data_IF_684928727630
#
_entry.id   IF_684928727630
#
_cell.length_a   1.000
_cell.length_b   1.000
_cell.length_c   1.000
_cell.angle_alpha   90.00
_cell.angle_beta   90.00
_cell.angle_gamma   90.00
#
_symmetry.space_group_name_H-M   'P 1'
#
loop_
_entity.id
_entity.type
_entity.pdbx_description
1 polymer ?
#
# COMPACT_ATOMS: atom_id res chain seq x y z
N UNK A 1 -34.85 16.84 27.45
CA UNK A 1 -33.51 17.13 26.68
C UNK A 1 -32.35 15.83 27.26
N UNK A 2 -32.26 15.58 28.09
CA UNK A 2 -31.33 14.48 28.44
C UNK A 2 -31.30 13.21 27.69
N UNK A 3 -32.59 12.52 26.71
CA UNK A 3 -32.41 11.82 25.95
C UNK A 3 -32.04 11.68 24.83
N UNK A 4 -32.04 13.09 24.08
CA UNK A 4 -30.82 13.41 23.15
C UNK A 4 -29.99 13.10 22.84
N UNK A 5 -29.35 13.72 24.25
CA UNK A 5 -28.14 13.34 24.42
C UNK A 5 -27.27 12.44 24.50
N UNK A 6 -28.20 11.32 25.06
CA UNK A 6 -27.27 10.15 25.68
C UNK A 6 -27.70 9.27 24.07
N UNK A 7 -28.85 9.32 23.15
CA UNK A 7 -28.57 8.91 21.63
C UNK A 7 -27.85 9.56 21.05
N UNK A 8 -27.41 10.60 20.69
CA UNK A 8 -26.34 11.25 20.39
C UNK A 8 -24.46 10.67 20.79
N UNK A 9 -24.50 10.50 22.23
CA UNK A 9 -23.38 9.55 22.87
C UNK A 9 -22.79 8.47 22.58
N UNK A 10 -24.11 7.48 22.33
CA UNK A 10 -24.10 6.00 21.62
C UNK A 10 -24.51 6.04 20.32
N UNK A 11 -24.57 7.01 19.60
CA UNK A 11 -24.04 6.97 18.09
C UNK A 11 -22.74 7.03 18.01
N UNK A 12 -22.16 8.11 18.50
CA UNK A 12 -20.99 8.30 18.35
C UNK A 12 -19.55 7.32 18.80
N UNK A 13 -20.35 6.62 19.88
CA UNK A 13 -19.40 5.79 20.26
C UNK A 13 -19.50 4.29 19.15
N UNK A 14 -20.76 4.28 18.50
CA UNK A 14 -20.62 3.63 17.59
C UNK A 14 -19.79 3.48 16.14
N UNK A 15 -20.00 4.71 16.18
CA UNK A 15 -19.07 5.63 15.03
C UNK A 15 -17.61 5.27 15.13
N UNK A 16 -17.41 5.32 16.24
CA UNK A 16 -15.98 5.19 16.35
C UNK A 16 -15.18 3.78 16.56
N UNK A 17 -16.00 3.22 17.18
CA UNK A 17 -15.76 1.41 16.92
C UNK A 17 -15.54 1.00 15.73
N UNK A 18 -17.09 1.41 15.01
CA UNK A 18 -16.52 1.03 13.85
C UNK A 18 -15.12 1.67 12.81
N UNK A 19 -15.28 2.88 12.80
CA UNK A 19 -13.43 3.64 12.13
C UNK A 19 -12.55 2.65 12.98
N UNK A 20 -12.30 2.16 14.50
CA UNK A 20 -11.39 1.11 14.69
C UNK A 20 -11.45 -0.15 14.25
N UNK A 21 -12.62 -0.63 13.57
CA UNK A 21 -12.59 -1.90 12.74
C UNK A 21 -12.49 -1.91 11.48
N UNK A 22 -12.51 -0.80 10.85
CA UNK A 22 -12.32 -0.52 9.33
C UNK A 22 -10.46 -0.27 9.64
N UNK A 23 -9.87 0.30 10.10
CA UNK A 23 -8.46 0.32 10.69
C UNK A 23 -7.70 -1.19 10.56
N UNK A 24 -8.24 -1.66 11.89
CA UNK A 24 -8.02 -3.08 12.23
C UNK A 24 -8.08 -4.25 10.82
N UNK A 25 -8.82 -3.71 9.83
CA UNK A 25 -8.81 -4.90 8.48
C UNK A 25 -7.94 -3.98 8.03
N UNK A 26 -8.08 -2.76 7.76
CA UNK A 26 -6.72 -2.06 6.76
C UNK A 26 -5.54 -3.15 7.30
N UNK A 27 -5.10 -2.92 8.23
CA UNK A 27 -3.82 -3.50 9.07
C UNK A 27 -3.20 -4.78 8.51
N UNK A 28 -4.41 -5.50 8.30
CA UNK A 28 -4.30 -6.98 7.93
C UNK A 28 -4.30 -7.37 6.48
N UNK A 29 -5.14 -6.19 5.85
CA UNK A 29 -4.80 -6.15 4.65
C UNK A 29 -3.56 -5.96 4.32
N UNK A 30 -2.51 -4.63 4.55
CA UNK A 30 -1.52 -4.13 4.56
C UNK A 30 -0.44 -5.66 4.66
N UNK A 31 -0.51 -6.43 6.11
CA UNK A 31 0.20 -7.62 6.07
C UNK A 31 0.19 -8.30 4.97
N UNK A 32 -1.19 -8.73 4.63
CA UNK A 32 -1.40 -9.92 3.43
C UNK A 32 -0.99 -9.02 2.36
N UNK A 33 -0.60 -7.96 1.51
CA UNK A 33 -0.03 -7.53 0.40
C UNK A 33 1.75 -8.00 0.75
N UNK A 34 2.09 -8.14 1.69
CA UNK A 34 3.61 -8.37 2.68
C UNK A 34 3.84 -9.66 1.63
N UNK A 35 2.95 -10.63 2.65
CA UNK A 35 2.59 -12.48 2.26
C UNK A 35 2.50 -12.70 0.64
N UNK A 36 1.80 -11.83 -0.13
CA UNK A 36 1.42 -12.15 -1.78
C UNK A 36 2.44 -11.72 -2.06
N UNK A 37 3.53 -10.97 -1.80
CA UNK A 37 5.04 -9.85 -2.35
C UNK A 37 5.71 -11.44 -2.02
N UNK A 38 6.44 -11.89 -1.39
CA UNK A 38 6.44 -13.32 -0.70
C UNK A 38 6.65 -14.61 -1.25
N UNK A 39 5.36 -14.99 -1.72
CA UNK A 39 4.59 -15.74 -2.09
C UNK A 39 4.86 -15.72 -3.36
N UNK A 40 4.59 -14.58 -4.25
CA UNK A 40 4.86 -14.69 -5.74
C UNK A 40 6.13 -14.27 -6.03
N UNK A 41 7.36 -14.21 -5.47
CA UNK A 41 8.90 -14.20 -5.73
C UNK A 41 8.70 -15.79 -5.79
N UNK A 42 8.26 -16.55 -4.38
CA UNK A 42 8.99 -17.59 -4.47
C UNK A 42 8.56 -18.85 -5.35
N UNK A 43 7.39 -18.87 -6.14
CA UNK A 43 6.56 -19.19 -6.89
C UNK A 43 7.28 -18.76 -8.17
N UNK A 44 7.71 -17.51 -8.89
CA UNK A 44 8.53 -17.03 -9.87
C UNK A 44 9.86 -17.89 -10.12
N UNK A 45 10.70 -18.09 -8.40
CA UNK A 45 12.07 -18.71 -8.44
C UNK A 45 11.61 -20.26 -8.95
N UNK A 46 10.38 -20.87 -8.14
CA UNK A 46 10.46 -22.11 -8.91
C UNK A 46 9.87 -22.45 -10.04
N UNK A 47 10.00 -21.41 -11.38
CA UNK A 47 9.16 -21.42 -12.38
C UNK A 47 7.79 -21.44 -12.88
N UNK A 48 6.95 -21.19 -11.48
CA UNK A 48 5.51 -21.63 -11.74
C UNK A 48 4.87 -20.31 -12.46
N UNK A 49 4.95 -19.36 -12.83
CA UNK A 49 4.93 -18.46 -13.13
C UNK A 49 2.96 -17.96 -12.89
N UNK A 50 2.31 -18.78 -13.77
CA UNK A 50 1.03 -18.95 -14.04
C UNK A 50 0.44 -18.99 -12.43
N UNK A 51 1.10 -19.58 -11.35
CA UNK A 51 0.61 -19.91 -9.98
C UNK A 51 0.80 -18.13 -9.53
N UNK A 52 2.31 -17.85 -9.74
CA UNK A 52 2.54 -16.03 -9.69
C UNK A 52 1.54 -15.31 -10.03
N UNK A 53 1.29 -15.42 -11.60
CA UNK A 53 -0.09 -14.41 -11.99
C UNK A 53 -1.15 -14.56 -10.82
N UNK A 54 -1.29 -15.68 -10.58
CA UNK A 54 -2.86 -15.46 -10.23
C UNK A 54 -2.78 -15.04 -8.50
N UNK A 55 -1.60 -15.17 -7.49
CA UNK A 55 -0.81 -13.77 -6.17
C UNK A 55 -0.74 -12.73 -6.90
N UNK A 56 -0.84 -11.78 -7.96
CA UNK A 56 -0.87 -10.84 -8.51
C UNK A 56 -2.30 -10.96 -9.06
N UNK A 57 -3.03 -11.47 -9.41
CA UNK A 57 -4.34 -11.06 -9.68
C UNK A 57 -5.36 -11.12 -7.92
N UNK A 58 -4.62 -12.14 -6.91
CA UNK A 58 -5.19 -12.11 -5.88
C UNK A 58 -5.13 -10.59 -5.04
N UNK A 59 -3.85 -10.17 -5.16
CA UNK A 59 -3.10 -9.06 -4.72
C UNK A 59 -3.96 -7.36 -5.20
N UNK A 60 -4.26 -7.49 -6.62
CA UNK A 60 -4.86 -6.48 -7.45
C UNK A 60 -6.68 -6.74 -6.30
N UNK A 61 -6.99 -7.49 -6.28
CA UNK A 61 -8.41 -7.56 -5.01
C UNK A 61 -7.98 -7.09 -3.94
N UNK A 62 -6.99 -7.27 -3.36
CA UNK A 62 -6.78 -6.61 -2.08
C UNK A 62 -6.35 -4.96 -2.05
N UNK A 63 -6.06 -4.70 -2.79
CA UNK A 63 -6.37 -3.07 -3.20
C UNK A 63 -6.99 -2.72 -3.78
N UNK A 64 -8.24 -2.77 -4.13
CA UNK A 64 -9.43 -2.48 -3.96
C UNK A 64 -10.32 -2.77 -3.37
N UNK A 65 -10.27 -3.91 -2.85
CA UNK A 65 -10.69 -3.58 -1.32
C UNK A 65 -10.00 -2.61 -0.25
N UNK A 66 -8.98 -2.34 -0.08
CA UNK A 66 -8.22 -1.37 1.19
C UNK A 66 -8.70 0.32 0.01
N UNK A 67 -8.93 0.47 -0.81
CA UNK A 67 -9.51 1.37 -1.52
C UNK A 67 -10.93 1.78 -1.00
N UNK A 68 -11.70 0.45 -1.17
CA UNK A 68 -13.42 0.69 -0.42
C UNK A 68 -13.00 1.20 0.73
N UNK A 69 -12.03 0.10 1.75
CA UNK A 69 -11.94 0.54 3.14
C UNK A 69 -11.74 1.90 3.66
N UNK A 70 -10.63 2.31 2.84
CA UNK A 70 -10.43 3.45 2.65
C UNK A 70 -11.33 4.48 2.61
N UNK A 71 -12.51 4.59 1.93
CA UNK A 71 -13.52 5.68 1.06
C UNK A 71 -14.62 5.58 2.55
N UNK A 72 -14.98 4.17 3.20
CA UNK A 72 -16.47 4.00 4.00
C UNK A 72 -15.47 4.47 5.82
N UNK A 73 -13.63 4.28 5.70
CA UNK A 73 -13.12 5.26 7.06
C UNK A 73 -13.61 6.53 6.55
N UNK A 74 -13.11 7.23 5.42
CA UNK A 74 -13.26 8.71 5.20
C UNK A 74 -14.85 9.09 5.26
N UNK A 75 -15.50 8.26 4.38
CA UNK A 75 -17.16 8.76 5.08
C UNK A 75 -17.62 8.75 6.70
N UNK A 76 -17.57 7.45 7.25
CA UNK A 76 -17.55 7.22 8.73
C UNK A 76 -16.76 8.21 9.60
N UNK A 77 -15.63 8.88 9.62
CA UNK A 77 -15.15 10.06 10.24
C UNK A 77 -15.72 11.25 10.07
N UNK A 78 -16.25 11.27 8.45
CA UNK A 78 -17.07 12.40 8.37
C UNK A 78 -18.41 12.71 9.03
N UNK A 79 -19.06 11.26 9.07
CA UNK A 79 -20.32 11.22 9.98
C UNK A 79 -19.84 11.82 11.13
N UNK A 80 -19.04 11.07 11.59
CA UNK A 80 -18.54 11.37 13.24
C UNK A 80 -18.11 12.59 13.95
N UNK A 81 -17.86 13.25 13.48
CA UNK A 81 -16.99 14.36 13.11
C UNK A 81 -18.01 15.69 13.04
N UNK A 82 -19.21 15.65 11.71
CA UNK A 82 -20.43 16.39 11.96
C UNK A 82 -21.45 16.08 13.68
N UNK A 83 -21.41 17.59 13.64
CA UNK A 83 -22.04 18.04 15.57
C UNK A 83 -23.81 18.29 15.49
N UNK A 84 -24.26 18.63 14.07
CA UNK A 84 -25.80 17.86 13.73
C UNK A 84 -25.62 16.72 12.83
N UNK A 85 -26.07 15.58 13.01
CA UNK A 85 -26.28 14.57 12.21
C UNK A 85 -27.58 15.19 11.61
N UNK A 86 -27.46 15.45 9.84
CA UNK A 86 -28.88 15.90 9.89
C UNK A 86 -29.69 14.35 9.30
N UNK A 87 -30.92 14.65 9.54
CA UNK A 87 -31.94 14.02 8.66
C UNK A 87 -31.89 13.18 7.95
N UNK A 88 -31.02 13.60 7.03
CA UNK A 88 -30.53 12.59 5.80
C UNK A 88 -29.36 12.50 5.59
N UNK A 89 -28.47 11.66 6.79
CA UNK A 89 -27.03 11.62 7.08
C UNK A 89 -26.65 10.02 6.64
N UNK A 90 -27.02 9.18 6.31
CA UNK A 90 -27.60 7.77 5.66
C UNK A 90 -27.73 7.88 4.28
N UNK A 91 -28.32 9.23 4.02
CA UNK A 91 -29.32 9.06 2.35
C UNK A 91 -27.59 9.43 1.91
N UNK A 92 -27.35 10.55 2.49
CA UNK A 92 -25.80 11.07 1.96
C UNK A 92 -24.77 10.25 2.27
N UNK A 93 -24.28 9.45 2.79
CA UNK A 93 -23.60 8.79 3.11
C UNK A 93 -23.44 7.59 1.66
N UNK A 94 -24.64 7.01 1.81
CA UNK A 94 -24.74 5.97 0.82
C UNK A 94 -24.70 6.51 -0.79
N UNK A 95 -25.09 7.87 -0.96
CA UNK A 95 -25.00 8.98 -2.38
C UNK A 95 -23.56 8.36 -2.57
N UNK A 96 -22.69 9.03 -1.37
CA UNK A 96 -21.30 9.49 -1.32
C UNK A 96 -20.18 8.34 -2.23
N UNK A 97 -20.76 7.25 -0.72
CA UNK A 97 -20.21 5.78 -0.90
C UNK A 97 -20.22 5.28 -2.51
N UNK A 98 -22.07 5.42 -3.12
CA UNK A 98 -21.92 4.53 -4.75
C UNK A 98 -21.23 5.42 -5.71
N UNK A 99 -21.44 7.39 -5.59
CA UNK A 99 -20.60 7.52 -6.06
C UNK A 99 -19.18 7.70 -6.23
N UNK A 100 -18.41 7.55 -5.04
CA UNK A 100 -16.71 7.11 -4.87
C UNK A 100 -16.71 5.63 -5.74
N UNK A 101 -17.78 4.96 -5.27
CA UNK A 101 -17.27 3.58 -6.06
C UNK A 101 -17.42 3.09 -7.55
N UNK A 102 -18.70 4.07 -7.88
CA UNK A 102 -19.02 4.25 -9.44
C UNK A 102 -17.62 5.01 -9.83
N UNK A 103 -16.91 5.71 -9.80
CA UNK A 103 -16.09 6.60 -9.83
C UNK A 103 -14.65 5.72 -9.98
N UNK A 104 -14.54 4.92 -9.06
CA UNK A 104 -13.53 4.19 -8.68
C UNK A 104 -13.12 2.86 -9.67
N UNK A 105 -14.69 2.29 -9.81
CA UNK A 105 -14.76 1.41 -10.67
C UNK A 105 -14.79 1.33 -12.30
N UNK A 106 -15.05 2.93 -12.59
CA UNK A 106 -14.84 3.11 -14.10
C UNK A 106 -13.45 3.57 -14.54
N UNK A 107 -12.23 3.57 -13.49
CA UNK A 107 -10.88 3.36 -13.78
C UNK A 107 -10.27 2.64 -14.46
N UNK A 108 -9.13 2.76 -14.78
CA UNK A 108 -8.55 1.49 -15.91
C UNK A 108 -7.60 0.93 -14.55
N UNK A 109 -7.31 0.27 -15.01
CA UNK A 109 -5.69 -0.59 -13.99
C UNK A 109 -4.82 0.04 -13.86
N UNK A 110 -4.83 1.22 -14.90
CA UNK A 110 -3.45 2.35 -14.84
C UNK A 110 -3.87 3.47 -14.34
N UNK A 111 -4.91 3.60 -14.18
CA UNK A 111 -5.00 4.65 -13.29
C UNK A 111 -5.36 3.90 -11.39
N UNK A 112 -5.97 3.03 -11.53
CA UNK A 112 -6.15 2.53 -10.07
C UNK A 112 -4.35 1.98 -9.66
N UNK A 113 -3.64 1.46 -10.38
CA UNK A 113 -2.33 0.79 -9.83
C UNK A 113 -1.20 1.08 -10.35
N UNK A 114 -1.04 2.03 -11.27
CA UNK A 114 -0.14 2.39 -11.95
C UNK A 114 0.75 3.53 -11.26
N UNK A 115 -0.13 4.16 -10.24
CA UNK A 115 0.35 5.25 -8.99
C UNK A 115 1.03 4.41 -7.80
N UNK A 116 0.50 3.52 -7.92
CA UNK A 116 -0.05 2.56 -6.14
C UNK A 116 1.56 2.37 -6.06
N UNK A 117 2.41 2.76 -4.96
CA UNK A 117 3.80 2.30 -4.57
C UNK A 117 4.19 0.82 -4.45
N UNK A 118 3.06 -0.01 -3.24
CA UNK A 118 3.15 -1.32 -2.86
C UNK A 118 3.14 -2.15 -4.27
N UNK A 119 1.83 -1.83 -5.54
CA UNK A 119 1.85 -2.67 -6.37
C UNK A 119 3.00 -2.48 -7.07
N UNK A 120 4.37 -0.97 -7.33
CA UNK A 120 5.25 -1.04 -8.13
C UNK A 120 6.47 -2.21 -7.59
N UNK A 121 6.32 -1.64 -6.37
CA UNK A 121 7.29 -2.46 -5.43
C UNK A 121 7.34 -4.22 -5.75
N UNK A 122 5.78 -4.70 -5.83
CA UNK A 122 5.77 -5.75 -6.18
C UNK A 122 6.19 -6.37 -7.19
N UNK A 123 6.06 -5.52 -8.15
CA UNK A 123 6.28 -5.92 -10.17
C UNK A 123 7.51 -6.00 -10.15
N UNK A 124 8.07 -4.69 -9.35
CA UNK A 124 9.67 -4.46 -9.82
C UNK A 124 10.21 -5.61 -8.83
N UNK A 125 10.23 -6.30 -7.63
CA UNK A 125 10.96 -7.45 -7.37
C UNK A 125 10.16 -8.79 -8.35
N UNK A 126 9.10 -9.05 -8.27
CA UNK A 126 8.54 -9.92 -8.76
C UNK A 126 9.72 -9.66 -10.41
N UNK A 127 10.02 -8.82 -11.19
CA UNK A 127 10.64 -8.85 -12.43
C UNK A 127 12.38 -8.99 -12.09
N UNK A 128 12.76 -8.65 -11.10
CA UNK A 128 14.08 -8.88 -10.84
C UNK A 128 14.59 -10.17 -10.65
N UNK A 129 13.49 -11.51 -10.56
CA UNK A 129 13.97 -12.79 -9.95
C UNK A 129 14.39 -13.34 -11.13
N UNK A 130 14.14 -12.79 -12.49
CA UNK A 130 14.66 -13.38 -13.71
C UNK A 130 15.18 -12.16 -14.59
N UNK A 131 15.14 -11.36 -13.98
CA UNK A 131 15.87 -10.39 -15.33
C UNK A 131 16.67 -9.23 -14.06
N UNK A 132 18.03 -9.86 -13.07
CA UNK A 132 18.82 -9.65 -12.62
C UNK A 132 19.56 -7.87 -13.45
N UNK A 133 19.14 -7.04 -12.45
CA UNK A 133 20.15 -5.70 -13.11
C UNK A 133 19.38 -5.13 -14.51
N UNK A 134 18.43 -5.69 -14.75
CA UNK A 134 17.85 -5.11 -16.34
C UNK A 134 16.62 -3.95 -15.43
N UNK A 135 15.92 -2.81 -15.97
CA UNK A 135 15.13 -2.26 -15.44
C UNK A 135 13.76 -2.67 -15.99
N UNK A 136 12.97 -2.69 -14.95
CA UNK A 136 11.49 -3.10 -15.29
C UNK A 136 10.83 -2.61 -15.92
N UNK A 137 10.53 -3.13 -17.20
CA UNK A 137 9.19 -2.30 -17.91
C UNK A 137 8.44 -1.19 -17.40
N UNK A 138 7.47 -0.34 -18.29
CA UNK A 138 6.18 0.33 -17.84
C UNK A 138 5.36 -0.58 -17.88
N UNK A 139 4.95 -0.64 -16.11
CA UNK A 139 3.72 -1.70 -16.28
C UNK A 139 2.30 -1.13 -17.00
N UNK A 140 2.39 -0.50 -17.37
CA UNK A 140 1.00 0.19 -18.55
C UNK A 140 1.65 1.18 -18.62
N UNK A 141 1.48 0.30 -20.43
CA UNK A 141 1.77 1.35 -21.72
C UNK A 141 1.73 2.11 -21.94
N UNK A 142 1.58 2.95 -22.96
CA UNK A 142 1.77 4.10 -23.36
C UNK A 142 0.78 5.20 -23.34
N UNK A 143 -0.77 4.48 -22.85
CA UNK A 143 -1.98 5.03 -22.38
C UNK A 143 -2.31 5.05 -21.49
N UNK A 144 -1.27 4.94 -20.09
CA UNK A 144 -1.75 5.37 -18.92
C UNK A 144 -1.50 6.99 -18.68
N UNK A 145 -2.61 7.75 -18.68
CA UNK A 145 -2.21 9.31 -18.22
C UNK A 145 -1.12 9.55 -17.41
N UNK A 146 -0.19 10.39 -18.44
CA UNK A 146 1.36 10.67 -17.85
C UNK A 146 1.05 12.06 -16.97
N UNK A 147 1.51 11.76 -15.62
CA UNK A 147 2.03 12.34 -14.80
C UNK A 147 3.39 12.22 -14.42
N UNK A 148 4.78 12.65 -15.04
CA UNK A 148 5.82 12.89 -14.82
C UNK A 148 6.32 13.15 -13.42
N UNK A 149 6.39 12.04 -12.88
CA UNK A 149 7.50 12.09 -11.36
C UNK A 149 8.12 10.87 -11.41
N UNK A 150 9.27 10.28 -12.05
CA UNK A 150 10.20 9.77 -12.75
C UNK A 150 11.15 9.97 -11.23
N UNK A 151 11.38 10.18 -10.10
CA UNK A 151 12.28 9.51 -9.17
C UNK A 151 12.16 8.43 -8.95
N UNK A 152 13.15 7.64 -9.74
CA UNK A 152 13.41 6.29 -9.66
C UNK A 152 14.41 6.22 -8.29
N UNK A 153 13.72 5.74 -7.45
CA UNK A 153 14.70 5.60 -6.44
C UNK A 153 15.76 4.32 -6.84
N UNK A 154 16.78 4.23 -7.24
CA UNK A 154 17.30 3.39 -8.10
C UNK A 154 17.59 2.35 -6.42
N UNK A 155 16.79 1.17 -6.28
CA UNK A 155 17.14 0.34 -5.19
C UNK A 155 18.14 0.66 -4.63
N UNK A 156 18.49 1.14 -3.11
CA UNK A 156 19.78 1.30 -2.75
C UNK A 156 20.32 -0.09 -2.45
N UNK A 157 20.71 -0.56 -3.46
CA UNK A 157 21.67 -1.77 -3.52
C UNK A 157 22.77 -1.72 -2.64
N UNK A 158 22.15 -2.09 -1.34
CA UNK A 158 22.55 -1.70 0.45
C UNK A 158 24.20 -2.99 -0.10
N UNK A 159 25.39 -2.52 0.13
CA UNK A 159 26.26 -2.97 0.01
C UNK A 159 27.07 -3.45 0.89
N UNK A 160 26.74 -4.78 1.60
CA UNK A 160 26.91 -5.08 2.64
C UNK A 160 28.77 -5.87 2.79
N UNK A 161 29.82 -5.19 1.52
CA UNK A 161 30.98 -5.27 1.48
C UNK A 161 31.50 -3.82 1.96
N UNK A 162 32.72 -3.96 3.46
CA UNK A 162 33.07 -3.12 3.86
C UNK A 162 34.32 -2.65 3.34
N UNK A 163 33.99 -1.15 2.55
CA UNK A 163 34.53 -0.15 1.72
C UNK A 163 36.19 -0.40 1.92
N UNK A 164 36.85 -1.00 3.26
CA UNK A 164 38.08 -0.97 3.74
C UNK A 164 38.38 -2.23 3.15
N UNK A 165 38.00 -3.02 3.83
CA UNK A 165 38.47 -4.58 3.74
C UNK A 165 37.92 -5.70 2.79
N UNK A 166 37.13 -4.59 1.96
CA UNK A 166 36.21 -5.50 0.81
C UNK A 166 35.70 -6.91 1.20
N UNK A 167 35.51 -7.10 2.07
CA UNK A 167 34.74 -8.74 2.82
C UNK A 167 33.69 -7.93 3.46
N UNK A 168 32.64 -8.91 3.55
CA UNK A 168 31.15 -8.64 4.53
C UNK A 168 31.83 -8.23 5.39
N UNK A 169 30.72 -7.15 6.20
CA UNK A 169 30.84 -6.06 7.10
C UNK A 169 30.41 -6.82 8.29
N UNK A 170 31.58 -6.84 9.26
CA UNK A 170 31.39 -7.49 10.61
C UNK A 170 31.60 -5.94 11.33
N UNK A 171 30.57 -6.35 12.52
CA UNK A 171 29.55 -5.35 13.37
C UNK A 171 29.95 -3.62 12.78
N UNK A 172 29.12 -3.03 11.79
CA UNK A 172 29.21 -2.59 11.30
C UNK A 172 28.93 -1.15 11.70
N UNK A 173 29.40 -0.33 11.14
CA UNK A 173 29.63 1.16 11.89
C UNK A 173 29.44 2.58 10.79
N UNK A 174 28.46 3.34 11.27
CA UNK A 174 28.06 4.11 10.12
C UNK A 174 29.37 5.55 10.51
N UNK A 175 29.95 6.26 9.24
CA UNK A 175 30.48 7.64 9.74
C UNK A 175 29.50 8.89 9.72
N UNK A 176 29.12 9.69 10.71
CA UNK A 176 28.40 10.61 10.63
C UNK A 176 29.23 11.78 9.74
N UNK A 177 30.20 11.81 8.56
CA UNK A 177 30.51 12.68 8.01
C UNK A 177 30.13 12.20 6.55
N UNK A 178 30.25 11.17 6.32
CA UNK A 178 29.90 10.49 4.79
C UNK A 178 29.17 9.44 4.60
N UNK A 179 28.17 9.18 5.53
CA UNK A 179 27.31 7.92 5.38
C UNK A 179 27.53 6.94 5.08
N UNK A 180 28.64 6.15 4.84
CA UNK A 180 29.46 5.32 4.75
C UNK A 180 29.67 3.95 5.78
N UNK A 181 29.29 2.97 5.50
CA UNK A 181 29.32 1.74 6.71
C UNK A 181 30.40 1.44 6.49
N UNK A 182 31.21 1.02 7.72
CA UNK A 182 32.44 0.07 7.45
C UNK A 182 32.62 -1.28 8.54
N UNK A 183 33.36 -2.20 8.43
CA UNK A 183 33.49 -2.89 9.77
C UNK A 183 34.10 -2.35 10.91
N UNK A 184 34.00 -1.85 12.10
CA UNK A 184 34.53 -1.66 13.23
C UNK A 184 36.15 -1.78 13.24
N UNK A 185 36.56 -2.92 13.07
CA UNK A 185 37.49 -3.41 13.30
C UNK A 185 38.64 -2.99 11.82
N UNK A 186 38.06 -2.34 10.84
CA UNK A 186 38.66 -1.47 9.99
C UNK A 186 38.93 -0.31 10.14
N UNK A 187 38.22 0.76 10.84
CA UNK A 187 38.53 2.41 11.14
C UNK A 187 38.59 2.51 12.43
#
# INVERSE_FOLDING_TARGET
>A
MAGRVGAHMQLQNRLQGLRSSIQAISDIADDTVRVCTVAGLDLEELGETDSAMQVEASLRKLLDAQHQLDVERSLVTRLATEQDMADNAEAEYLASWEQSMATYNEQSDAAKYGKNTTYKEFREQLWEVRHDGEPMPRLFGDNGDESDEDLVIAGARMNYRCPVTTSWLVDPVTSKVCNHSYSKDAI
#
